data_IF_846423364510
#
_entry.id   IF_846423364510
#
_cell.length_a   1.000
_cell.length_b   1.000
_cell.length_c   1.000
_cell.angle_alpha   90.00
_cell.angle_beta   90.00
_cell.angle_gamma   90.00
#
_symmetry.space_group_name_H-M   'P 1'
#
loop_
_entity.id
_entity.type
_entity.pdbx_description
1 polymer ?
#
# COMPACT_ATOMS: atom_id res chain seq x y z
N UNK A 1 -0.80 21.28 12.27
CA UNK A 1 0.97 20.61 11.57
C UNK A 1 1.43 20.87 12.92
N UNK A 2 2.18 19.78 13.56
CA UNK A 2 3.33 19.70 14.21
C UNK A 2 4.35 20.97 13.66
N UNK A 3 5.58 21.20 14.52
CA UNK A 3 6.32 22.02 13.70
C UNK A 3 8.01 21.20 14.81
N UNK A 4 8.83 21.80 14.02
CA UNK A 4 10.29 21.59 14.29
C UNK A 4 11.06 23.16 14.34
N UNK A 5 11.77 23.88 15.22
CA UNK A 5 12.37 25.30 15.40
C UNK A 5 11.75 25.87 14.53
N UNK A 6 10.59 26.24 14.88
CA UNK A 6 9.24 27.24 14.42
C UNK A 6 8.83 26.62 13.00
N UNK A 7 9.37 25.73 12.47
CA UNK A 7 8.97 25.21 10.65
C UNK A 7 7.75 24.60 10.64
N UNK A 8 6.75 24.27 10.03
CA UNK A 8 6.20 23.03 9.88
C UNK A 8 7.01 22.06 9.63
N UNK A 9 6.51 20.72 10.28
CA UNK A 9 7.21 19.58 9.84
C UNK A 9 7.09 19.08 8.41
N UNK A 10 5.51 19.17 7.81
CA UNK A 10 5.83 19.12 6.11
C UNK A 10 5.42 20.76 5.70
N UNK A 11 5.88 20.12 4.70
CA UNK A 11 4.98 21.70 3.88
C UNK A 11 3.70 21.65 3.63
N UNK A 12 2.85 22.62 3.46
CA UNK A 12 1.09 22.13 3.52
C UNK A 12 1.02 21.59 1.93
N UNK A 13 -0.55 20.67 1.79
CA UNK A 13 -0.61 20.42 0.21
C UNK A 13 -0.45 21.87 -0.36
N UNK A 14 -0.15 21.56 -1.77
CA UNK A 14 -0.67 22.24 -3.16
C UNK A 14 -2.18 22.93 -2.98
N UNK A 15 -2.55 24.44 -3.05
CA UNK A 15 -3.74 25.35 -3.06
C UNK A 15 -4.43 24.29 -4.37
N UNK A 16 -5.43 24.35 -4.29
CA UNK A 16 -6.62 23.67 -5.25
C UNK A 16 -6.20 24.39 -6.83
N UNK A 17 -6.23 25.96 -7.01
CA UNK A 17 -6.02 26.15 -8.21
C UNK A 17 -3.98 25.93 -8.67
N UNK A 18 -3.52 25.91 -8.20
CA UNK A 18 -2.12 25.46 -8.75
C UNK A 18 -2.31 24.47 -9.26
N UNK A 19 -3.15 23.56 -8.53
CA UNK A 19 -3.24 21.75 -8.54
C UNK A 19 -4.52 22.00 -10.12
N UNK A 20 -5.39 22.57 -10.36
CA UNK A 20 -5.63 22.96 -12.00
C UNK A 20 -5.07 23.41 -12.88
N UNK A 21 -4.23 24.19 -12.49
CA UNK A 21 -3.19 24.94 -13.09
C UNK A 21 -1.81 24.10 -13.88
N UNK A 22 -1.76 22.93 -12.90
CA UNK A 22 -0.67 21.70 -13.03
C UNK A 22 -1.06 20.94 -14.43
N UNK A 23 -2.16 20.49 -13.91
CA UNK A 23 -3.56 19.89 -14.67
C UNK A 23 -3.76 20.21 -16.14
N UNK A 24 -4.31 21.11 -16.12
CA UNK A 24 -4.07 21.67 -17.05
C UNK A 24 -3.06 22.02 -18.79
N UNK A 25 -1.98 22.51 -17.33
CA UNK A 25 -0.95 22.91 -17.88
C UNK A 25 -0.34 21.81 -18.86
N UNK A 26 -0.43 20.35 -17.91
CA UNK A 26 0.66 18.89 -18.72
C UNK A 26 -0.83 18.51 -19.48
N UNK A 27 -2.30 19.17 -19.95
CA UNK A 27 -2.42 17.90 -21.14
C UNK A 27 -2.65 19.22 -22.33
N UNK A 28 -2.11 20.62 -21.86
CA UNK A 28 -2.08 21.36 -23.30
C UNK A 28 -0.34 21.19 -24.09
N UNK A 29 0.05 20.35 -23.00
CA UNK A 29 1.42 19.62 -23.30
C UNK A 29 1.64 18.23 -24.18
N UNK A 30 0.34 17.76 -24.21
CA UNK A 30 -0.13 16.01 -25.09
C UNK A 30 -0.11 15.37 -23.63
N UNK A 31 0.45 15.68 -22.54
CA UNK A 31 0.79 14.51 -21.63
C UNK A 31 -0.42 14.03 -20.80
N UNK A 32 -0.18 12.90 -20.36
CA UNK A 32 -1.10 12.21 -19.67
C UNK A 32 -0.79 12.15 -18.31
N UNK A 33 -1.81 12.25 -17.28
CA UNK A 33 -2.02 12.61 -15.78
C UNK A 33 -2.32 11.91 -15.02
N UNK A 34 -1.72 11.32 -13.96
CA UNK A 34 -2.40 10.65 -12.89
C UNK A 34 -1.99 11.32 -11.98
N UNK A 35 -3.15 10.99 -11.51
CA UNK A 35 -3.11 11.90 -9.68
C UNK A 35 -3.05 11.04 -8.96
N UNK A 36 -1.98 11.09 -7.87
CA UNK A 36 -1.48 10.77 -6.97
C UNK A 36 -1.55 11.29 -5.64
N UNK A 37 -2.56 11.39 -4.48
CA UNK A 37 -2.91 11.93 -3.16
C UNK A 37 -2.57 11.17 -2.30
N UNK A 38 -1.49 12.03 -1.61
CA UNK A 38 -0.45 11.26 -0.18
C UNK A 38 -0.90 11.13 0.84
N UNK A 39 -1.09 10.51 2.32
CA UNK A 39 -0.85 10.55 3.01
C UNK A 39 0.53 10.85 4.19
N UNK A 40 1.13 12.00 4.53
CA UNK A 40 2.01 12.16 4.99
C UNK A 40 1.52 12.21 6.85
N UNK A 41 2.62 11.08 7.79
CA UNK A 41 2.02 11.06 8.87
C UNK A 41 2.82 12.30 9.91
N UNK A 42 2.23 13.26 10.63
CA UNK A 42 2.26 14.67 11.33
C UNK A 42 2.39 13.75 12.63
N UNK A 43 3.45 13.23 13.64
CA UNK A 43 3.73 12.90 14.81
C UNK A 43 4.60 13.41 14.98
N UNK A 44 4.74 14.48 15.99
CA UNK A 44 6.18 15.13 16.45
C UNK A 44 6.63 14.07 17.73
N UNK A 45 7.65 13.79 17.59
CA UNK A 45 8.91 13.26 18.71
C UNK A 45 8.03 12.82 19.82
N UNK A 46 7.80 14.01 20.64
CA UNK A 46 7.28 14.17 21.99
C UNK A 46 5.75 13.80 22.34
N UNK A 47 5.08 13.27 20.85
CA UNK A 47 3.60 12.84 21.35
C UNK A 47 3.53 11.95 22.41
N UNK A 48 2.50 12.00 23.46
CA UNK A 48 2.40 11.27 23.98
C UNK A 48 0.84 10.03 24.17
N UNK A 49 0.21 9.74 23.08
CA UNK A 49 -0.86 9.08 22.53
C UNK A 49 -0.12 7.93 22.30
N UNK A 50 -0.77 6.68 23.04
CA UNK A 50 -0.80 5.41 23.03
C UNK A 50 -0.28 4.70 21.36
N UNK A 51 0.49 4.17 21.55
CA UNK A 51 1.32 3.83 20.50
C UNK A 51 0.80 1.90 20.12
N UNK A 52 -0.21 1.72 19.20
CA UNK A 52 -1.25 0.83 18.67
C UNK A 52 -0.07 -0.26 18.12
N UNK A 53 1.70 -0.01 18.38
CA UNK A 53 2.50 -1.11 18.25
C UNK A 53 3.31 -1.20 19.33
N UNK A 54 2.45 -0.99 20.14
CA UNK A 54 2.98 -1.53 21.78
C UNK A 54 2.32 -1.94 22.96
N UNK A 55 1.59 -2.72 22.25
CA UNK A 55 0.26 -3.30 23.89
C UNK A 55 -0.32 -2.06 24.47
N UNK A 56 -0.47 -0.88 23.31
CA UNK A 56 -0.84 0.27 24.39
C UNK A 56 -0.55 0.41 25.97
N UNK A 57 0.44 0.20 26.49
CA UNK A 57 1.28 -0.20 27.68
C UNK A 57 2.43 0.37 27.66
N UNK A 58 3.46 -0.20 26.49
CA UNK A 58 5.11 -0.37 27.08
C UNK A 58 5.85 0.73 26.53
N UNK A 59 5.24 1.58 25.99
CA UNK A 59 6.05 2.48 25.24
C UNK A 59 5.34 3.91 25.26
N UNK A 60 5.74 5.21 25.72
CA UNK A 60 5.18 6.08 26.06
C UNK A 60 5.34 7.00 24.34
N UNK A 61 4.35 7.33 23.85
CA UNK A 61 4.01 7.97 22.56
C UNK A 61 4.27 6.96 20.95
N UNK A 62 3.89 7.65 20.29
CA UNK A 62 3.79 7.09 18.82
C UNK A 62 5.41 7.45 18.05
N UNK A 63 5.76 6.50 17.23
CA UNK A 63 7.11 6.77 16.33
C UNK A 63 6.65 8.08 15.90
N UNK A 64 8.18 9.25 16.10
CA UNK A 64 8.10 10.20 15.18
C UNK A 64 8.13 9.85 13.93
N UNK A 65 7.02 10.61 13.04
CA UNK A 65 6.52 10.94 11.60
C UNK A 65 6.62 9.56 10.97
N UNK A 66 6.27 8.65 11.20
CA UNK A 66 6.13 7.33 10.50
C UNK A 66 5.37 7.23 8.87
N UNK A 67 6.36 6.13 8.22
CA UNK A 67 5.69 5.92 7.23
C UNK A 67 3.99 5.40 7.76
N UNK A 68 3.24 6.48 6.37
CA UNK A 68 1.93 5.97 6.37
C UNK A 68 0.85 4.44 6.76
N UNK A 69 1.66 3.46 5.74
CA UNK A 69 1.63 1.99 6.24
C UNK A 69 1.49 1.62 7.27
N UNK A 70 1.81 2.76 8.18
CA UNK A 70 1.53 1.80 9.93
C UNK A 70 0.70 2.35 10.50
N UNK A 71 -0.56 3.07 9.43
CA UNK A 71 -1.64 3.47 9.99
C UNK A 71 -2.58 2.06 10.29
N UNK A 72 -3.04 1.47 11.59
CA UNK A 72 -3.53 0.14 11.96
C UNK A 72 -4.87 0.58 12.67
N UNK A 73 -5.47 -0.53 13.53
CA UNK A 73 -6.53 -0.84 14.83
C UNK A 73 -5.16 -0.26 15.96
N UNK A 74 -6.11 0.20 17.14
CA UNK A 74 -5.28 0.10 18.43
C UNK A 74 -6.44 -0.43 19.29
N UNK A 75 -5.39 -1.36 19.75
CA UNK A 75 -4.49 -1.86 19.53
C UNK A 75 -4.06 -2.55 18.39
N UNK A 76 -2.72 -2.91 17.77
CA UNK A 76 -2.60 -3.58 16.39
C UNK A 76 -2.80 -4.74 16.24
N UNK A 77 -2.99 -5.61 15.73
CA UNK A 77 -2.68 -7.01 15.19
C UNK A 77 -1.43 -7.41 15.71
N UNK A 78 -1.53 -8.41 16.44
CA UNK A 78 -0.33 -9.17 17.14
C UNK A 78 0.40 -8.73 18.12
N UNK A 79 -0.40 -7.23 19.03
CA UNK A 79 0.23 -7.15 19.67
C UNK A 79 -1.34 -7.55 21.13
N UNK A 80 -1.10 -7.56 22.42
CA UNK A 80 -1.91 -7.16 23.93
C UNK A 80 -2.89 -6.61 23.21
N UNK A 81 -4.20 -7.13 23.55
CA UNK A 81 -5.42 -6.82 23.79
C UNK A 81 -6.08 -5.70 22.47
N UNK A 82 -5.33 -6.11 21.11
CA UNK A 82 -5.72 -6.14 20.07
C UNK A 82 -7.24 -6.29 19.59
N UNK A 83 -7.36 -5.56 18.75
CA UNK A 83 -9.24 -5.44 18.31
C UNK A 83 -9.20 -6.00 16.99
N UNK A 84 -8.03 -6.62 16.45
CA UNK A 84 -7.95 -7.10 15.23
C UNK A 84 -8.97 -8.57 15.26
N UNK A 85 -9.67 -8.95 14.29
CA UNK A 85 -11.04 -9.96 14.38
C UNK A 85 -12.04 -9.71 15.01
N UNK A 86 -12.61 -8.11 15.54
CA UNK A 86 -13.43 -7.24 16.40
C UNK A 86 -13.63 -7.10 15.73
N UNK A 87 -15.21 -6.84 15.93
CA UNK A 87 -16.12 -5.51 15.92
C UNK A 87 -15.82 -4.21 15.95
N UNK A 88 -14.83 -3.84 16.53
CA UNK A 88 -13.91 -2.15 17.53
C UNK A 88 -12.82 -2.29 16.24
N UNK A 89 -12.16 -3.27 15.20
CA UNK A 89 -11.47 -2.91 14.47
C UNK A 89 -12.88 -2.36 13.07
N UNK A 90 -13.70 -2.91 13.26
CA UNK A 90 -14.71 -2.10 11.75
C UNK A 90 -14.81 -1.06 11.93
N UNK A 91 -15.31 -0.67 13.40
CA UNK A 91 -15.72 0.77 13.86
C UNK A 91 -14.47 1.67 13.83
N UNK A 92 -13.26 1.03 14.23
CA UNK A 92 -11.86 2.07 14.02
C UNK A 92 -11.32 2.51 12.36
N UNK A 93 -11.60 1.71 11.29
CA UNK A 93 -11.55 1.63 9.73
C UNK A 93 -13.32 2.28 9.30
N UNK A 94 -13.99 2.48 10.01
CA UNK A 94 -15.26 3.18 9.69
C UNK A 94 -14.78 4.74 10.09
N UNK A 95 -14.44 5.23 11.32
CA UNK A 95 -14.05 6.33 11.37
C UNK A 95 -12.69 6.92 11.20
N UNK A 96 -11.93 6.05 10.54
CA UNK A 96 -11.28 6.82 9.37
C UNK A 96 -11.17 6.71 8.48
N UNK A 97 -11.95 6.31 7.56
CA UNK A 97 -12.81 6.54 6.29
C UNK A 97 -13.49 7.36 5.94
N UNK A 98 -14.50 7.75 7.66
CA UNK A 98 -15.19 9.19 7.59
C UNK A 98 -16.53 8.47 6.55
N UNK A 99 -17.39 9.20 6.64
CA UNK A 99 -18.79 9.48 6.02
C UNK A 99 -18.98 10.04 4.93
N UNK A 100 -17.87 10.81 4.51
CA UNK A 100 -18.02 11.88 3.10
C UNK A 100 -18.86 10.98 2.03
N UNK A 101 -19.67 11.61 1.03
CA UNK A 101 -20.54 11.22 -0.31
C UNK A 101 -19.93 12.03 -1.24
N UNK A 102 -20.42 11.58 -2.10
CA UNK A 102 -20.06 12.60 -3.59
C UNK A 102 -20.92 13.94 -3.51
N UNK A 103 -21.96 13.60 -2.44
CA UNK A 103 -23.13 15.13 -2.24
C UNK A 103 -22.89 15.79 -1.87
N UNK A 104 -21.63 15.72 -0.56
CA UNK A 104 -21.55 16.17 0.52
C UNK A 104 -20.51 17.80 -0.05
N UNK A 105 -20.39 17.69 -1.47
CA UNK A 105 -19.20 19.15 -2.26
C UNK A 105 -19.93 19.99 -3.21
N UNK A 106 -19.81 20.60 -2.98
CA UNK A 106 -20.29 22.12 -4.19
C UNK A 106 -19.37 22.78 -5.22
N UNK A 107 -19.52 22.35 -6.40
CA UNK A 107 -18.63 22.83 -7.47
C UNK A 107 -18.80 23.77 -8.17
N UNK A 108 -18.06 24.90 -8.44
CA UNK A 108 -18.33 26.01 -8.59
C UNK A 108 -17.25 26.26 -9.73
N UNK A 109 -17.38 26.34 -11.00
CA UNK A 109 -15.81 26.13 -11.97
C UNK A 109 -14.70 25.75 -10.88
N UNK A 110 -13.79 25.91 -11.20
CA UNK A 110 -12.57 24.55 -9.83
C UNK A 110 -12.60 25.15 -8.82
N UNK A 111 -13.46 25.69 -8.17
CA UNK A 111 -13.67 25.95 -6.42
C UNK A 111 -14.39 24.54 -6.10
N UNK A 112 -14.33 23.82 -5.46
CA UNK A 112 -14.63 22.47 -4.74
C UNK A 112 -14.64 23.19 -2.94
N UNK A 113 -16.33 22.94 -3.14
CA UNK A 113 -16.27 23.18 -1.59
C UNK A 113 -16.80 22.36 -0.31
N UNK A 114 -16.85 21.82 0.51
CA UNK A 114 -16.91 21.02 1.95
C UNK A 114 -18.16 21.23 2.07
N UNK A 115 -19.38 21.04 2.35
CA UNK A 115 -20.66 20.37 2.62
C UNK A 115 -21.27 20.08 3.89
N UNK A 116 -20.33 18.95 4.01
CA UNK A 116 -20.92 17.54 4.77
C UNK A 116 -20.72 17.76 6.36
N UNK A 117 -19.91 18.79 6.65
CA UNK A 117 -20.11 19.21 8.34
C UNK A 117 -18.42 18.68 8.92
N UNK A 118 -18.81 18.37 10.42
CA UNK A 118 -17.50 18.01 10.95
C UNK A 118 -17.08 16.49 10.48
N UNK A 119 -16.83 16.60 9.23
CA UNK A 119 -15.90 14.98 8.90
C UNK A 119 -14.55 15.23 8.67
N UNK A 120 -13.26 14.35 8.93
CA UNK A 120 -12.00 14.47 8.69
C UNK A 120 -11.83 13.33 7.99
N UNK A 121 -12.45 12.44 7.49
CA UNK A 121 -12.19 11.02 7.36
C UNK A 121 -11.22 10.94 5.69
N UNK A 122 -10.53 9.88 5.53
CA UNK A 122 -9.66 9.97 3.96
C UNK A 122 -10.86 9.98 2.79
N UNK A 123 -12.13 9.64 2.96
CA UNK A 123 -12.68 9.52 1.95
C UNK A 123 -13.15 10.86 1.13
N UNK A 124 -13.22 11.88 2.13
CA UNK A 124 -13.21 13.73 2.52
C UNK A 124 -12.01 14.25 1.21
N UNK A 125 -11.22 13.86 1.72
CA UNK A 125 -9.73 14.13 1.36
C UNK A 125 -9.75 13.31 -0.46
N UNK A 126 -9.83 12.43 -0.26
CA UNK A 126 -10.40 11.56 -1.80
C UNK A 126 -11.77 12.36 -2.96
N UNK A 127 -12.23 12.12 -2.35
CA UNK A 127 -13.63 12.76 -3.06
C UNK A 127 -13.55 14.18 -3.60
N UNK A 128 -12.57 14.89 -2.47
CA UNK A 128 -12.40 16.37 -3.08
C UNK A 128 -11.79 16.35 -4.03
N UNK A 129 -10.48 15.76 -3.95
CA UNK A 129 -9.71 15.44 -5.52
C UNK A 129 -10.39 15.04 -6.55
N UNK A 130 -11.26 14.39 -6.22
CA UNK A 130 -12.17 13.58 -7.67
C UNK A 130 -12.65 14.93 -8.40
N UNK A 131 -13.45 15.67 -7.61
CA UNK A 131 -13.87 16.90 -8.03
C UNK A 131 -13.47 17.91 -8.78
N UNK A 132 -11.99 18.37 -7.96
CA UNK A 132 -11.39 19.19 -8.38
C UNK A 132 -10.31 18.42 -10.03
N UNK A 133 -10.12 16.98 -9.77
CA UNK A 133 -9.68 16.52 -11.24
C UNK A 133 -10.66 16.66 -11.98
N UNK A 134 -11.93 16.72 -12.03
CA UNK A 134 -13.35 16.38 -13.11
C UNK A 134 -13.33 17.96 -13.65
N UNK A 135 -13.03 19.14 -12.51
CA UNK A 135 -13.40 20.61 -12.46
C UNK A 135 -12.17 21.22 -13.69
N UNK A 136 -11.09 20.56 -12.98
CA UNK A 136 -9.67 20.72 -14.02
C UNK A 136 -9.86 20.69 -15.61
N UNK A 137 -10.93 19.43 -15.80
CA UNK A 137 -10.64 18.97 -17.12
C UNK A 137 -10.40 17.49 -16.96
N UNK A 138 -10.74 16.60 -16.09
CA UNK A 138 -10.31 15.59 -16.23
C UNK A 138 -8.87 15.16 -16.12
N UNK A 139 -8.64 13.66 -15.71
CA UNK A 139 -7.17 12.85 -15.40
C UNK A 139 -6.92 11.43 -16.49
N UNK A 140 -6.13 11.12 -16.82
CA UNK A 140 -5.47 10.03 -17.74
C UNK A 140 -6.11 8.95 -16.12
N UNK A 141 -5.41 8.86 -14.85
CA UNK A 141 -5.78 8.28 -14.09
C UNK A 141 -5.74 8.71 -12.45
N UNK A 142 -6.55 7.90 -11.28
CA UNK A 142 -6.16 8.71 -10.66
C UNK A 142 -6.61 7.39 -9.36
N UNK A 143 -5.57 7.28 -8.14
CA UNK A 143 -5.39 6.41 -7.14
C UNK A 143 -6.16 6.99 -6.19
N UNK A 144 -6.84 6.09 -5.32
CA UNK A 144 -8.02 6.01 -4.24
C UNK A 144 -7.12 5.77 -2.92
N UNK A 145 -6.00 5.63 -2.90
CA UNK A 145 -4.97 5.43 -2.05
C UNK A 145 -3.53 4.60 -1.96
N UNK A 146 -2.38 4.80 -0.85
CA UNK A 146 -1.37 3.68 -0.98
C UNK A 146 -0.64 3.67 0.00
N UNK A 147 0.19 2.64 0.12
CA UNK A 147 0.93 2.11 1.01
C UNK A 147 0.49 1.65 2.30
N UNK A 148 -1.17 1.61 2.47
CA UNK A 148 -1.58 1.61 3.73
C UNK A 148 -1.59 -0.14 3.93
N UNK A 149 -0.57 -1.00 4.06
CA UNK A 149 -0.60 -2.28 4.40
C UNK A 149 -1.29 -2.65 6.00
N UNK A 150 -0.75 -1.91 7.22
CA UNK A 150 -1.46 -1.61 8.23
C UNK A 150 -2.99 -1.33 8.29
N UNK A 151 -3.65 -1.06 7.24
CA UNK A 151 -5.00 -0.93 7.51
C UNK A 151 -5.76 -1.89 6.63
N UNK A 152 -4.76 -2.06 5.66
CA UNK A 152 -5.77 -2.71 4.46
C UNK A 152 -5.70 -4.35 5.13
N UNK A 153 -4.69 -4.71 5.68
CA UNK A 153 -4.61 -6.16 6.98
C UNK A 153 -5.63 -6.28 7.90
N UNK A 154 -6.00 -5.07 8.62
CA UNK A 154 -7.20 -5.41 9.51
C UNK A 154 -8.27 -5.94 9.20
N UNK A 155 -8.71 -6.55 10.54
CA UNK A 155 -9.84 -7.92 10.25
C UNK A 155 -10.70 -7.40 11.41
N UNK A 156 -12.27 -7.44 11.01
CA UNK A 156 -13.11 -7.25 11.81
C UNK A 156 -13.84 -8.92 12.06
N UNK A 157 -12.95 -9.73 11.57
CA UNK A 157 -13.59 -11.26 11.69
C UNK A 157 -12.48 -12.21 10.77
N UNK A 158 -12.49 -13.57 11.16
CA UNK A 158 -11.49 -14.29 10.66
C UNK A 158 -11.20 -14.44 9.08
N UNK A 159 -12.01 -13.65 8.47
CA UNK A 159 -11.55 -13.43 7.01
C UNK A 159 -12.18 -11.79 6.33
N UNK A 160 -12.31 -11.52 6.99
CA UNK A 160 -12.91 -9.99 6.88
C UNK A 160 -12.69 -8.43 6.88
N UNK A 161 -12.16 -7.92 5.61
CA UNK A 161 -11.17 -7.22 5.81
C UNK A 161 -12.11 -5.65 5.27
N UNK A 162 -12.62 -5.05 6.47
CA UNK A 162 -12.94 -3.80 6.72
C UNK A 162 -12.62 -2.53 5.51
N UNK A 163 -11.19 -2.47 5.77
CA UNK A 163 -10.80 -1.28 4.48
C UNK A 163 -10.46 -1.51 3.65
N UNK A 164 -10.71 -2.68 3.09
CA UNK A 164 -10.99 -3.53 1.23
C UNK A 164 -12.33 -3.01 0.98
N UNK A 165 -13.07 -3.26 1.74
CA UNK A 165 -14.44 -3.17 1.46
C UNK A 165 -14.95 -1.67 1.24
N UNK A 166 -14.35 -0.59 2.30
CA UNK A 166 -13.99 0.99 2.30
C UNK A 166 -13.66 1.23 0.93
N UNK A 167 -12.02 1.06 0.79
CA UNK A 167 -11.31 1.16 -0.44
C UNK A 167 -12.38 1.01 -1.89
N UNK A 168 -13.28 -0.30 -2.04
CA UNK A 168 -14.29 -0.56 -2.84
C UNK A 168 -15.41 0.65 -3.58
N UNK A 169 -16.04 0.84 -2.29
CA UNK A 169 -16.98 1.69 -2.08
C UNK A 169 -16.50 3.36 -2.52
N UNK A 170 -15.29 3.12 -2.22
CA UNK A 170 -14.44 4.57 -2.27
C UNK A 170 -14.21 4.73 -3.73
N UNK A 171 -14.08 3.63 -4.37
CA UNK A 171 -13.87 3.69 -5.56
C UNK A 171 -14.75 3.45 -6.87
N UNK A 172 -15.57 3.42 -6.44
CA UNK A 172 -17.26 3.41 -6.98
C UNK A 172 -17.91 4.62 -6.93
N UNK A 173 -17.89 5.48 -5.87
CA UNK A 173 -18.02 7.31 -5.40
C UNK A 173 -17.28 8.11 -6.62
N UNK A 174 -15.63 7.30 -6.63
CA UNK A 174 -14.77 8.14 -7.37
C UNK A 174 -14.92 7.90 -9.29
N UNK A 175 -15.50 6.79 -9.33
CA UNK A 175 -16.00 6.29 -10.52
C UNK A 175 -17.43 7.37 -11.21
N UNK A 176 -18.33 7.72 -9.50
CA UNK A 176 -19.15 8.47 -10.47
C UNK A 176 -19.32 9.98 -10.85
N UNK A 177 -17.69 10.51 -10.32
CA UNK A 177 -17.69 11.54 -10.16
C UNK A 177 -16.85 11.97 -11.88
N UNK A 178 -15.42 11.25 -11.95
CA UNK A 178 -14.64 10.84 -12.68
C UNK A 178 -15.55 10.10 -14.07
N UNK A 179 -16.53 9.49 -13.93
CA UNK A 179 -16.61 9.21 -15.32
C UNK A 179 -16.10 7.79 -15.78
N UNK A 180 -16.72 7.25 -16.85
CA UNK A 180 -15.75 6.28 -17.23
C UNK A 180 -14.31 6.68 -17.91
N UNK A 181 -13.88 7.50 -18.61
CA UNK A 181 -12.32 7.84 -18.87
C UNK A 181 -11.58 7.49 -18.29
N UNK A 182 -11.52 7.98 -17.38
CA UNK A 182 -9.84 8.44 -16.02
C UNK A 182 -9.88 6.52 -15.31
N UNK A 183 -8.58 6.00 -15.61
CA UNK A 183 -8.18 5.05 -14.80
C UNK A 183 -8.12 4.98 -12.99
N UNK A 184 -8.99 4.19 -12.76
CA UNK A 184 -8.98 4.07 -10.86
C UNK A 184 -8.06 2.81 -10.65
N UNK A 185 -7.37 3.22 -9.76
CA UNK A 185 -6.82 2.45 -8.73
C UNK A 185 -6.32 2.74 -7.51
N UNK A 186 -5.64 1.68 -6.96
CA UNK A 186 -4.76 1.41 -4.94
C UNK A 186 -3.33 1.36 -5.66
N UNK A 187 -2.39 2.34 -4.95
CA UNK A 187 -0.69 1.87 -5.21
C UNK A 187 -0.66 1.05 -3.79
N UNK A 188 -0.99 -0.19 -3.92
CA UNK A 188 -0.28 -1.36 -3.27
C UNK A 188 1.24 -1.49 -2.87
N UNK A 189 1.81 -1.78 -1.61
CA UNK A 189 3.26 -1.64 -1.38
C UNK A 189 3.19 -2.75 -1.97
N UNK A 190 4.66 -3.27 -2.24
CA UNK A 190 5.15 -4.71 -2.87
C UNK A 190 5.23 -5.38 -2.34
N UNK A 191 5.15 -5.39 -1.15
CA UNK A 191 5.14 -6.32 0.20
C UNK A 191 3.42 -6.77 0.63
N UNK A 192 2.60 -6.13 0.06
CA UNK A 192 1.03 -5.78 0.64
C UNK A 192 0.17 -6.49 -0.62
N UNK A 193 0.52 -6.78 -2.05
CA UNK A 193 -0.26 -6.53 -2.89
C UNK A 193 -0.69 -8.36 -3.34
N UNK A 194 0.22 -9.00 -2.83
CA UNK A 194 0.25 -10.47 -3.17
C UNK A 194 -0.91 -11.17 -2.10
N UNK A 195 -0.85 -10.80 -1.52
CA UNK A 195 -1.64 -11.25 0.07
C UNK A 195 -1.59 -11.17 1.05
N UNK A 196 -2.01 -11.35 2.47
CA UNK A 196 -2.22 -11.84 3.38
C UNK A 196 -1.57 -12.92 4.35
N UNK A 197 -0.41 -12.43 5.26
CA UNK A 197 -0.38 -13.71 5.61
C UNK A 197 0.44 -13.44 6.89
N UNK A 198 -1.00 -13.63 8.10
CA UNK A 198 -0.99 -12.91 9.30
C UNK A 198 -0.03 -13.68 10.37
N UNK A 199 0.73 -13.52 10.82
CA UNK A 199 1.87 -13.81 12.44
C UNK A 199 1.59 -14.46 13.24
N UNK A 200 0.02 -14.67 13.45
CA UNK A 200 -0.98 -14.60 14.54
C UNK A 200 -1.06 -16.22 14.82
N UNK A 201 -0.35 -17.42 14.10
CA UNK A 201 -0.16 -18.96 14.18
C UNK A 201 -1.35 -19.55 13.71
N UNK A 202 -2.68 -18.66 13.15
CA UNK A 202 -3.34 -19.33 12.51
C UNK A 202 -3.04 -19.75 11.03
N UNK A 203 -1.98 -19.71 10.44
CA UNK A 203 -1.40 -20.23 9.17
C UNK A 203 -2.22 -19.52 7.67
N UNK A 204 -3.03 -18.59 8.25
CA UNK A 204 -4.12 -18.11 7.39
C UNK A 204 -3.30 -17.45 6.05
N UNK A 205 -3.97 -18.10 4.40
CA UNK A 205 -2.94 -17.14 3.40
C UNK A 205 -3.80 -16.28 2.87
N UNK A 206 -4.35 -14.97 2.70
CA UNK A 206 -6.03 -14.47 2.45
C UNK A 206 -5.41 -13.41 1.23
N UNK A 207 -5.65 -13.75 -0.25
CA UNK A 207 -5.85 -12.71 -1.40
C UNK A 207 -6.58 -11.64 -0.91
N UNK A 208 -6.05 -10.56 0.43
CA UNK A 208 -7.15 -9.73 0.93
C UNK A 208 -7.59 -8.57 0.48
N UNK A 209 -6.75 -8.13 -1.16
CA UNK A 209 -7.09 -7.02 -2.20
C UNK A 209 -7.75 -7.66 -2.99
N UNK A 210 -7.66 -8.86 -3.71
CA UNK A 210 -8.99 -9.49 -4.54
C UNK A 210 -9.85 -8.93 -4.84
N UNK A 211 -11.01 -9.07 -3.93
CA UNK A 211 -11.90 -8.04 -3.86
C UNK A 211 -12.26 -6.90 -4.08
N UNK A 212 -10.69 -6.15 -3.75
CA UNK A 212 -11.06 -4.97 -4.81
C UNK A 212 -10.45 -5.06 -5.98
N UNK A 213 -9.26 -5.62 -6.34
CA UNK A 213 -9.03 -6.09 -7.28
C UNK A 213 -9.55 -6.57 -8.59
N UNK A 214 -10.77 -7.29 -8.08
CA UNK A 214 -11.26 -7.81 -8.92
C UNK A 214 -12.92 -6.34 -9.16
N UNK A 215 -12.92 -5.91 -8.61
CA UNK A 215 -13.72 -4.74 -8.78
C UNK A 215 -13.84 -4.09 -10.15
N UNK A 216 -15.36 -3.66 -10.68
CA UNK A 216 -15.16 -3.35 -11.95
C UNK A 216 -14.65 -1.90 -12.12
N UNK A 217 -14.51 -0.99 -10.86
CA UNK A 217 -14.43 0.38 -11.12
C UNK A 217 -12.80 0.53 -10.99
N UNK A 218 -12.24 -0.65 -10.47
CA UNK A 218 -10.48 -0.43 -10.71
C UNK A 218 -10.41 -1.09 -11.89
N UNK A 219 -8.99 -0.50 -12.39
CA UNK A 219 -8.39 -0.59 -14.14
C UNK A 219 -7.00 -1.02 -13.79
N UNK A 220 -6.48 -1.37 -13.07
CA UNK A 220 -5.07 -1.60 -12.67
C UNK A 220 -4.95 -1.94 -11.29
N UNK A 221 -3.81 -2.71 -11.63
CA UNK A 221 -3.03 -3.67 -10.24
C UNK A 221 -1.72 -2.09 -9.68
N UNK A 222 -1.69 -1.43 -8.99
CA UNK A 222 -1.13 -0.71 -8.89
C UNK A 222 -0.38 -0.82 -7.74
N UNK A 223 1.57 -0.55 -7.96
CA UNK A 223 2.46 -1.19 -7.16
C UNK A 223 3.42 0.15 -7.09
N UNK A 224 3.59 0.45 -5.76
CA UNK A 224 5.01 0.85 -5.75
C UNK A 224 5.77 0.07 -5.27
N UNK A 225 6.68 -0.20 -6.55
CA UNK A 225 7.89 -1.35 -6.95
C UNK A 225 9.15 -0.89 -6.27
N UNK A 226 9.45 -1.04 -5.00
CA UNK A 226 10.27 -1.57 -4.22
C UNK A 226 11.43 -2.44 -3.57
N UNK A 227 10.77 -3.47 -4.23
CA UNK A 227 11.13 -4.89 -4.27
C UNK A 227 13.18 -4.92 -4.32
N UNK A 228 13.50 -5.50 -3.38
CA UNK A 228 14.94 -5.53 -3.39
C UNK A 228 15.51 -6.28 -5.46
N UNK A 229 16.53 -5.91 -5.47
CA UNK A 229 17.46 -6.03 -6.35
C UNK A 229 19.32 -6.43 -6.05
N UNK A 230 18.79 -6.72 -4.58
CA UNK A 230 20.82 -6.80 -4.27
C UNK A 230 20.37 -7.98 -2.64
N UNK A 231 21.53 -8.28 -2.45
CA UNK A 231 21.69 -8.44 -0.84
C UNK A 231 23.58 -8.19 -0.80
N UNK A 232 23.88 -7.10 -1.80
CA UNK A 232 24.88 -6.81 -1.80
C UNK A 232 25.44 -5.82 -0.46
N UNK A 233 27.02 -6.22 0.28
CA UNK A 233 27.48 -5.86 1.53
C UNK A 233 29.00 -4.72 1.56
N UNK A 234 29.38 -4.83 2.93
CA UNK A 234 30.91 -3.91 2.40
C UNK A 234 31.80 -4.58 2.49
N UNK A 235 32.61 -4.53 1.57
CA UNK A 235 33.83 -5.62 1.01
C UNK A 235 33.14 -6.58 0.01
N UNK A 236 33.67 -7.95 0.39
CA UNK A 236 33.85 -8.81 -0.48
C UNK A 236 33.45 -10.18 0.19
N UNK A 237 33.31 -9.77 1.50
CA UNK A 237 33.13 -10.89 2.48
C UNK A 237 31.68 -11.36 2.77
N UNK A 238 31.12 -11.36 1.67
CA UNK A 238 29.69 -11.68 1.39
C UNK A 238 29.21 -12.57 0.52
N UNK A 239 28.06 -13.15 0.45
CA UNK A 239 27.65 -14.58 0.07
C UNK A 239 27.73 -13.53 -1.98
N UNK A 240 27.03 -12.40 -2.01
CA UNK A 240 26.76 -11.77 -3.38
C UNK A 240 28.19 -11.26 -3.93
N UNK A 241 29.19 -11.45 -3.14
CA UNK A 241 30.49 -11.09 -4.22
C UNK A 241 31.25 -12.48 -4.81
N UNK A 242 30.59 -13.72 -4.47
CA UNK A 242 30.45 -14.79 -5.57
C UNK A 242 29.73 -14.65 -6.92
N UNK A 243 28.75 -14.15 -6.57
CA UNK A 243 27.93 -13.91 -8.10
C UNK A 243 28.18 -12.80 -8.98
N UNK A 244 29.02 -11.85 -8.11
CA UNK A 244 29.52 -10.45 -9.55
C UNK A 244 30.55 -9.96 -8.89
N UNK A 245 30.98 -9.54 -9.55
CA UNK A 245 32.29 -8.68 -9.31
C UNK A 245 32.21 -7.16 -8.77
N UNK A 246 31.06 -6.56 -8.59
CA UNK A 246 30.60 -4.96 -7.80
C UNK A 246 28.78 -5.17 -7.70
N UNK A 247 28.47 -4.25 -7.04
CA UNK A 247 26.79 -4.21 -6.60
C UNK A 247 26.18 -4.18 -8.41
N UNK A 248 26.60 -2.66 -9.10
CA UNK A 248 26.12 -2.19 -10.11
C UNK A 248 26.49 -3.12 -11.45
N UNK A 249 27.09 -4.40 -10.99
CA UNK A 249 27.11 -5.32 -11.99
C UNK A 249 25.53 -5.74 -12.93
N UNK A 250 25.33 -5.42 -14.19
CA UNK A 250 24.42 -5.22 -14.63
C UNK A 250 23.48 -6.76 -14.33
N UNK A 251 24.22 -7.86 -14.76
CA UNK A 251 23.56 -9.12 -15.05
C UNK A 251 22.99 -9.51 -13.47
N UNK A 252 24.08 -9.12 -12.83
CA UNK A 252 23.93 -9.75 -11.00
C UNK A 252 22.16 -8.38 -10.77
N UNK A 253 21.97 -7.16 -11.13
CA UNK A 253 20.81 -6.77 -10.36
C UNK A 253 19.34 -7.47 -11.54
N UNK A 254 20.12 -7.86 -12.66
CA UNK A 254 18.77 -7.91 -13.71
C UNK A 254 18.65 -9.14 -13.41
N UNK A 255 19.08 -10.01 -12.76
CA UNK A 255 19.09 -11.56 -12.29
C UNK A 255 18.07 -11.42 -11.17
N UNK A 256 18.23 -10.38 -10.35
CA UNK A 256 17.82 -10.56 -8.91
C UNK A 256 15.92 -9.60 -8.92
N UNK A 257 15.78 -9.34 -10.50
CA UNK A 257 14.04 -8.88 -11.00
C UNK A 257 13.20 -9.79 -10.52
N UNK A 258 13.62 -11.02 -10.77
CA UNK A 258 12.81 -12.01 -10.71
C UNK A 258 13.25 -13.30 -9.86
N UNK A 259 14.15 -13.10 -9.15
CA UNK A 259 14.91 -13.80 -8.44
C UNK A 259 15.42 -13.07 -6.73
N UNK A 260 16.57 -14.37 -5.89
CA UNK A 260 16.83 -13.73 -5.11
C UNK A 260 16.01 -13.45 -3.66
N UNK A 261 16.14 -12.28 -3.12
CA UNK A 261 15.06 -12.00 -2.01
C UNK A 261 13.92 -11.61 -2.67
N UNK A 262 12.90 -12.42 -1.87
CA UNK A 262 11.73 -12.33 -2.26
C UNK A 262 10.45 -12.99 -3.10
N UNK A 263 12.25 -13.76 -3.92
CA UNK A 263 11.72 -14.97 -5.02
C UNK A 263 12.08 -16.28 -4.89
N UNK A 264 13.13 -16.28 -4.49
CA UNK A 264 14.46 -18.08 -4.26
C UNK A 264 14.05 -18.17 -2.44
N UNK A 265 14.29 -17.00 -1.66
CA UNK A 265 14.92 -17.00 -0.51
C UNK A 265 13.94 -15.95 0.19
N UNK A 266 14.32 -16.00 1.44
CA UNK A 266 13.63 -14.79 2.44
C UNK A 266 14.84 -14.90 3.87
N UNK A 267 14.59 -13.61 4.69
CA UNK A 267 15.22 -14.13 5.97
C UNK A 267 14.41 -13.98 6.96
N UNK A 268 14.13 -15.10 7.81
CA UNK A 268 13.37 -15.79 9.08
C UNK A 268 13.64 -14.34 10.21
N UNK A 269 14.13 -13.65 10.21
CA UNK A 269 15.36 -12.89 11.71
C UNK A 269 16.39 -12.07 11.28
N UNK A 270 16.31 -11.00 11.89
CA UNK A 270 17.45 -10.44 11.55
C UNK A 270 18.97 -10.79 11.81
N UNK A 271 19.10 -12.23 13.31
CA UNK A 271 20.35 -12.95 12.74
C UNK A 271 20.87 -13.74 11.55
N UNK A 272 19.94 -14.20 11.05
CA UNK A 272 19.71 -14.78 9.75
C UNK A 272 19.90 -13.73 8.48
N UNK A 273 19.94 -12.34 8.67
CA UNK A 273 20.03 -11.70 7.99
C UNK A 273 21.39 -10.98 7.58
N UNK A 274 22.42 -10.88 9.20
CA UNK A 274 23.29 -10.43 9.61
C UNK A 274 24.34 -11.47 8.55
N UNK A 275 23.94 -12.91 9.15
CA UNK A 275 24.71 -14.21 8.73
C UNK A 275 24.36 -14.51 7.29
N UNK A 276 23.60 -13.70 6.53
CA UNK A 276 23.21 -14.42 5.03
C UNK A 276 22.62 -15.88 5.24
N UNK A 277 21.91 -16.30 6.17
CA UNK A 277 20.95 -17.46 6.12
C UNK A 277 19.92 -17.54 5.55
N UNK A 278 19.99 -17.87 4.50
CA UNK A 278 19.00 -17.68 3.42
C UNK A 278 17.86 -18.69 3.70
N UNK A 279 16.67 -18.90 3.61
CA UNK A 279 15.91 -19.71 3.51
C UNK A 279 15.34 -20.05 2.33
N UNK A 280 15.21 -20.82 2.25
CA UNK A 280 13.94 -21.17 0.66
C UNK A 280 12.29 -20.48 0.85
N UNK A 281 12.22 -19.81 -0.22
CA UNK A 281 10.61 -19.72 -0.64
C UNK A 281 10.09 -21.15 -1.01
N UNK A 282 9.11 -22.20 -0.51
CA UNK A 282 8.50 -23.70 -0.92
C UNK A 282 7.01 -22.85 -0.05
N UNK A 283 6.38 -24.03 -0.63
CA UNK A 283 4.98 -24.20 -0.23
C UNK A 283 4.55 -25.85 0.04
N UNK A 284 5.81 -26.26 0.26
CA UNK A 284 5.85 -28.19 0.69
C UNK A 284 4.69 -28.94 -0.25
N UNK A 285 3.46 -29.30 0.37
CA UNK A 285 2.65 -30.59 -0.73
C UNK A 285 2.05 -29.65 -1.50
N UNK A 286 1.76 -28.30 -1.65
CA UNK A 286 0.47 -27.53 -2.40
C UNK A 286 1.82 -27.65 -3.43
N UNK A 287 3.02 -27.30 -3.29
CA UNK A 287 4.01 -27.19 -4.80
C UNK A 287 3.60 -25.64 -5.05
N UNK A 288 3.03 -24.84 -4.58
CA UNK A 288 2.58 -23.09 -5.29
C UNK A 288 3.54 -21.80 -4.67
N UNK A 289 4.61 -21.86 -4.47
CA UNK A 289 6.06 -21.02 -3.65
C UNK A 289 5.16 -19.61 -3.96
N UNK A 290 4.90 -19.47 -5.36
CA UNK A 290 4.16 -17.99 -6.31
C UNK A 290 3.14 -17.25 -5.42
N UNK A 291 2.46 -17.78 -4.18
CA UNK A 291 1.71 -17.51 -3.50
C UNK A 291 2.18 -16.32 -2.59
N UNK A 292 3.97 -16.78 -1.61
CA UNK A 292 4.74 -16.13 -0.86
C UNK A 292 5.60 -15.46 -1.34
N UNK A 293 5.92 -15.37 -3.17
CA UNK A 293 6.91 -14.49 -3.49
C UNK A 293 6.57 -13.40 -3.97
N UNK A 294 6.71 -12.15 -3.16
CA UNK A 294 6.50 -11.03 -3.37
C UNK A 294 7.18 -10.19 -4.98
N UNK A 295 7.88 -10.76 -5.57
CA UNK A 295 8.43 -10.47 -6.82
C UNK A 295 8.02 -11.57 -7.80
N UNK A 296 7.20 -12.88 -7.15
CA UNK A 296 6.44 -13.46 -8.44
C UNK A 296 5.15 -12.97 -9.49
N UNK A 297 5.05 -12.14 -9.40
CA UNK A 297 3.84 -10.85 -10.47
C UNK A 297 3.18 -11.46 -11.70
N UNK A 298 4.35 -12.42 -11.91
CA UNK A 298 3.46 -12.84 -13.47
C UNK A 298 3.03 -14.33 -13.22
N UNK A 299 3.39 -15.15 -11.94
CA UNK A 299 2.75 -16.23 -11.48
C UNK A 299 1.25 -16.22 -10.81
N UNK A 300 1.45 -14.51 -9.83
CA UNK A 300 0.36 -14.23 -9.15
C UNK A 300 -0.62 -13.69 -10.27
N UNK A 301 -0.01 -12.98 -11.36
CA UNK A 301 -0.96 -12.42 -12.12
C UNK A 301 -1.82 -13.37 -13.10
N UNK A 302 -1.22 -14.56 -13.52
CA UNK A 302 -2.02 -15.44 -14.46
C UNK A 302 -2.57 -17.06 -13.74
N UNK A 303 -2.51 -16.83 -12.22
CA UNK A 303 -3.41 -18.04 -11.86
C UNK A 303 -4.30 -17.78 -11.18
N UNK A 304 -5.28 -18.76 -10.77
CA UNK A 304 -6.51 -18.49 -10.29
C UNK A 304 -6.09 -18.68 -8.53
N UNK A 305 -6.61 -17.79 -7.84
CA UNK A 305 -6.02 -17.42 -6.20
C UNK A 305 -7.14 -18.27 -5.27
N UNK A 306 -6.54 -19.06 -4.35
CA UNK A 306 -6.97 -19.70 -2.96
C UNK A 306 -6.82 -19.52 -2.39
N UNK A 307 -7.37 -18.63 -1.71
CA UNK A 307 -7.55 -18.50 0.29
C UNK A 307 -7.18 -20.14 0.93
N UNK A 308 -6.31 -19.70 1.83
CA UNK A 308 -5.95 -21.38 2.57
C UNK A 308 -6.30 -20.50 3.98
N UNK A 309 -7.34 -20.44 4.66
CA UNK A 309 -7.59 -20.14 6.15
C UNK A 309 -7.10 -22.05 7.00
N UNK A 310 -6.34 -21.69 8.00
CA UNK A 310 -5.59 -22.73 8.87
C UNK A 310 -4.98 -23.40 7.87
N UNK A 311 -4.22 -22.85 6.35
CA UNK A 311 -2.75 -23.42 6.12
C UNK A 311 -3.65 -24.27 4.92
N UNK A 312 -4.88 -24.24 4.99
CA UNK A 312 -5.32 -25.61 4.08
C UNK A 312 -6.53 -24.57 2.78
N UNK A 313 -6.01 -24.58 1.68
CA UNK A 313 -6.41 -24.27 0.05
C UNK A 313 -7.77 -24.57 0.06
N UNK A 314 -8.84 -23.45 -0.18
CA UNK A 314 -10.31 -23.46 -0.24
C UNK A 314 -10.43 -24.57 -1.41
N UNK A 315 -11.29 -25.05 -1.64
CA UNK A 315 -12.51 -25.57 -2.81
C UNK A 315 -12.86 -24.77 -3.47
N UNK A 316 -13.26 -23.48 -3.83
CA UNK A 316 -13.27 -22.23 -4.20
C UNK A 316 -12.17 -21.38 -4.43
N UNK A 317 -12.06 -20.47 -5.64
CA UNK A 317 -11.10 -19.65 -6.18
C UNK A 317 -12.25 -18.13 -5.40
N UNK A 318 -10.67 -17.15 -5.37
CA UNK A 318 -11.41 -15.59 -5.25
C UNK A 318 -12.01 -15.49 -6.49
N UNK A 319 -12.54 -13.98 -5.96
CA UNK A 319 -13.06 -13.24 -7.28
C UNK A 319 -12.20 -12.68 -8.33
N UNK A 320 -10.56 -12.97 -8.22
CA UNK A 320 -9.79 -12.44 -9.28
C UNK A 320 -9.47 -13.86 -10.39
N UNK A 321 -10.00 -12.98 -11.80
CA UNK A 321 -9.43 -13.37 -12.92
C UNK A 321 -8.49 -13.29 -13.53
N UNK A 322 -7.51 -14.28 -13.46
CA UNK A 322 -6.40 -14.54 -13.88
C UNK A 322 -6.02 -13.59 -15.26
N UNK A 323 -4.88 -12.50 -14.93
CA UNK A 323 -4.94 -11.94 -16.30
C UNK A 323 -6.02 -10.85 -16.79
N UNK A 324 -6.67 -10.94 -15.73
CA UNK A 324 -7.72 -9.44 -15.90
C UNK A 324 -7.66 -8.03 -15.66
N UNK A 325 -6.41 -7.91 -15.66
CA UNK A 325 -5.85 -6.32 -15.05
C UNK A 325 -4.24 -6.03 -15.38
N UNK A 326 -4.02 -5.25 -15.91
CA UNK A 326 -2.67 -4.89 -15.70
C UNK A 326 -1.96 -4.63 -14.42
N UNK A 327 -0.52 -4.95 -13.97
CA UNK A 327 0.31 -4.12 -13.33
C UNK A 327 0.31 -2.67 -13.59
N UNK A 328 0.48 -2.08 -13.08
CA UNK A 328 1.17 -0.64 -13.06
C UNK A 328 2.14 -0.24 -11.84
N UNK A 329 3.72 -0.25 -12.30
CA UNK A 329 4.49 0.21 -11.53
C UNK A 329 3.89 1.89 -11.14
N UNK A 330 3.10 2.40 -10.20
CA UNK A 330 3.01 3.43 -9.67
C UNK A 330 4.15 4.67 -9.47
N UNK A 331 5.06 3.53 -8.84
CA UNK A 331 6.08 4.17 -8.12
C UNK A 331 7.23 3.12 -7.82
N UNK A 332 8.80 4.19 -8.53
CA UNK A 332 9.75 2.89 -8.40
C UNK A 332 11.26 4.54 -8.04
N UNK A 333 11.94 3.23 -7.09
CA UNK A 333 12.87 4.56 -6.61
C UNK A 333 13.81 3.11 -5.88
N UNK A 334 15.00 4.23 -5.18
CA UNK A 334 15.83 3.43 -4.41
C UNK A 334 16.74 4.59 -3.85
N UNK A 335 17.22 4.71 -2.52
CA UNK A 335 18.31 5.82 -1.68
C UNK A 335 19.41 5.93 -2.50
N UNK A 336 19.15 7.87 -2.84
CA UNK A 336 20.62 7.79 -3.38
C UNK A 336 21.86 7.70 -2.20
N UNK A 337 22.17 6.83 -2.31
CA UNK A 337 23.21 6.36 -0.98
C UNK A 337 24.14 5.24 -1.50
N UNK A 338 25.42 4.59 -1.04
CA UNK A 338 25.86 3.55 -1.00
C UNK A 338 25.26 2.20 -1.02
N UNK A 339 25.19 1.54 -1.78
CA UNK A 339 24.65 0.07 -1.79
C UNK A 339 22.69 0.23 -1.82
N UNK A 340 22.22 1.70 -2.17
CA UNK A 340 20.96 1.83 -2.03
C UNK A 340 20.44 1.44 -2.75
N UNK A 341 20.50 -0.50 -3.74
CA UNK A 341 19.69 -0.65 -4.56
C UNK A 341 18.04 -1.60 -4.33
N UNK A 342 18.26 -1.32 -2.77
CA UNK A 342 17.31 -1.86 -2.20
C UNK A 342 16.51 -0.83 -1.53
N UNK A 343 15.15 -0.97 -0.80
CA UNK A 343 13.97 -0.21 -0.43
C UNK A 343 14.77 1.44 -0.30
N UNK A 344 13.58 2.18 -0.69
CA UNK A 344 14.15 3.47 -0.30
C UNK A 344 13.55 4.68 0.85
N UNK A 345 12.55 3.47 1.80
CA UNK A 345 11.59 3.80 2.67
C UNK A 345 11.76 2.80 4.19
#
# INVERSE_FOLDING_TARGET
>A
MSQIDGKPVYGGTPADFSVVQAIRAIKARGLRVTFYPFLMMDIPPDNVLPNPYSDNAAGVGQAALPWRGRITCSPAAGFAGSVDKTGTAAAQVSAFFGTATPANFTISDTAVTWTGGADWGIRRMILHYAHLCAAAGGVDAFLIGSEMIGLTTIRSGASTYPAVTALKALAADVRSILGAGTKIGYAADWSEYFGHQPGDGSDDVFFHLDPLWSDANINFIGIDNYMPISDWRDGFDHADAALAPAIYDRAYLQSNIAGGEGFDWFYANPTDHESQTRTPITDGGYGKPWMFRFKDLRSWWSIPHFNRPGGVESGTPTAWVPQSKPFWFTELGCPAVDRGTNQPN
#
